data_IF_830226667711
#
_entry.id   IF_830226667711
#
_cell.length_a   1.000
_cell.length_b   1.000
_cell.length_c   1.000
_cell.angle_alpha   90.00
_cell.angle_beta   90.00
_cell.angle_gamma   90.00
#
_symmetry.space_group_name_H-M   'P 1'
#
loop_
_entity.id
_entity.type
_entity.pdbx_description
1 polymer ?
#
# COMPACT_ATOMS: atom_id res chain seq x y z
N UNK A 1 5.12 19.72 11.32
CA UNK A 1 4.58 18.41 10.91
C UNK A 1 3.54 17.27 11.05
N UNK A 2 4.47 16.56 11.86
CA UNK A 2 4.12 15.02 12.37
C UNK A 2 3.51 15.22 13.37
N UNK A 3 3.04 16.41 14.37
CA UNK A 3 1.82 16.10 15.22
C UNK A 3 0.81 16.22 14.20
N UNK A 4 0.78 17.37 13.35
CA UNK A 4 -0.10 17.85 12.79
C UNK A 4 -0.65 16.68 11.64
N UNK A 5 0.09 16.14 11.67
CA UNK A 5 -0.44 14.43 10.55
C UNK A 5 -1.01 13.61 11.77
N UNK A 6 -0.65 12.94 13.03
CA UNK A 6 -1.42 12.51 14.02
C UNK A 6 -2.97 13.58 14.32
N UNK A 7 -2.79 14.68 14.58
CA UNK A 7 -3.74 14.94 14.59
C UNK A 7 -4.80 14.84 13.78
N UNK A 8 -4.34 15.19 12.25
CA UNK A 8 -5.30 14.76 11.34
C UNK A 8 -5.75 13.06 11.20
N UNK A 9 -4.99 12.13 11.11
CA UNK A 9 -5.15 11.01 11.76
C UNK A 9 -5.94 10.40 12.39
N UNK A 10 -5.96 11.16 14.04
CA UNK A 10 -6.79 11.10 14.57
C UNK A 10 -7.86 11.74 14.78
N UNK A 11 -8.70 13.09 14.09
CA UNK A 11 -9.59 13.29 13.70
C UNK A 11 -10.41 12.32 12.28
N UNK A 12 -9.44 11.64 11.99
CA UNK A 12 -10.30 10.90 10.99
C UNK A 12 -11.05 9.44 12.17
N UNK A 13 -10.03 9.02 12.71
CA UNK A 13 -10.79 7.83 13.64
C UNK A 13 -11.84 8.62 14.49
N UNK A 14 -11.46 9.63 15.27
CA UNK A 14 -12.53 9.87 16.26
C UNK A 14 -13.08 10.97 15.78
N UNK A 15 -14.42 11.23 15.68
CA UNK A 15 -15.43 11.94 14.95
C UNK A 15 -15.90 12.80 17.30
N UNK A 16 -16.33 13.93 17.18
CA UNK A 16 -17.02 14.04 18.18
C UNK A 16 -18.54 13.79 18.07
N UNK A 17 -19.09 13.40 19.23
CA UNK A 17 -20.59 13.60 18.63
C UNK A 17 -21.16 14.82 19.05
N UNK A 18 -22.37 15.25 18.66
CA UNK A 18 -23.47 16.18 18.79
C UNK A 18 -23.61 16.47 20.55
N UNK A 19 -23.11 17.64 20.71
CA UNK A 19 -23.18 18.26 22.27
C UNK A 19 -24.61 18.47 22.55
N UNK A 20 -25.30 18.06 22.08
CA UNK A 20 -27.15 18.10 22.23
C UNK A 20 -27.34 19.95 22.08
N UNK A 21 -27.89 20.15 21.08
CA UNK A 21 -28.57 21.55 20.57
C UNK A 21 -29.25 21.22 19.07
N UNK A 22 -30.12 22.73 18.97
CA UNK A 22 -30.48 22.53 17.10
C UNK A 22 -29.30 22.50 16.46
N UNK A 23 -29.74 21.23 15.39
CA UNK A 23 -28.96 20.68 14.29
C UNK A 23 -28.19 19.30 14.58
N UNK A 24 -28.49 18.74 15.64
CA UNK A 24 -27.89 17.47 15.47
C UNK A 24 -28.93 16.12 14.51
N UNK A 25 -27.54 15.51 14.06
CA UNK A 25 -28.48 14.65 13.19
C UNK A 25 -28.45 13.61 13.50
N UNK A 26 -29.45 12.50 13.57
CA UNK A 26 -29.43 11.50 14.17
C UNK A 26 -29.84 10.16 13.29
N UNK A 27 -29.26 8.67 13.76
CA UNK A 27 -29.37 7.93 12.86
C UNK A 27 -30.71 7.51 12.39
N UNK A 28 -31.47 7.00 11.02
CA UNK A 28 -32.62 6.38 11.07
C UNK A 28 -32.48 4.51 11.55
N UNK A 29 -31.33 4.67 11.49
CA UNK A 29 -31.38 2.79 11.82
C UNK A 29 -31.57 2.78 13.51
N UNK A 30 -31.25 4.14 14.30
CA UNK A 30 -32.00 3.83 15.59
C UNK A 30 -32.78 3.52 16.18
N UNK A 31 -33.96 3.87 15.10
CA UNK A 31 -35.47 3.08 15.30
C UNK A 31 -35.88 2.03 14.60
N UNK A 32 -34.86 1.00 14.27
CA UNK A 32 -34.80 -0.36 13.85
C UNK A 32 -36.17 -0.40 12.54
N UNK A 33 -35.83 0.37 11.60
CA UNK A 33 -36.64 -0.26 10.35
C UNK A 33 -36.19 -1.34 10.35
N UNK A 34 -37.73 -1.94 9.85
CA UNK A 34 -37.30 -3.27 8.62
C UNK A 34 -36.51 -3.11 7.39
N UNK A 35 -36.22 -3.53 6.88
CA UNK A 35 -34.56 -3.49 5.98
C UNK A 35 -34.67 -4.51 4.95
N UNK A 36 -34.83 -4.57 3.88
CA UNK A 36 -34.72 -5.31 2.92
C UNK A 36 -33.38 -4.76 1.63
N UNK A 37 -32.66 -5.99 1.15
CA UNK A 37 -31.39 -5.20 0.78
C UNK A 37 -31.12 -6.09 -0.54
N UNK A 38 -31.76 -5.27 -1.77
CA UNK A 38 -31.82 -5.77 -3.26
C UNK A 38 -30.50 -5.14 -4.08
N UNK A 39 -30.16 -6.61 -4.91
CA UNK A 39 -29.18 -6.89 -5.84
C UNK A 39 -29.80 -6.63 -7.27
N UNK A 40 -29.49 -5.82 -8.00
CA UNK A 40 -30.15 -5.58 -9.58
C UNK A 40 -28.90 -5.33 -9.90
N UNK A 41 -28.80 -5.73 -11.72
CA UNK A 41 -28.02 -5.60 -12.96
C UNK A 41 -28.55 -4.91 -13.88
N UNK A 42 -27.62 -4.26 -14.45
CA UNK A 42 -27.95 -3.54 -15.56
C UNK A 42 -27.03 -3.25 -16.50
N UNK A 43 -27.22 -3.10 -17.86
CA UNK A 43 -26.10 -2.13 -18.91
C UNK A 43 -25.81 -1.10 -19.05
N UNK A 44 -26.64 -0.44 -17.95
CA UNK A 44 -26.78 1.07 -18.54
C UNK A 44 -26.11 1.88 -16.78
N UNK A 45 -25.49 2.75 -16.89
CA UNK A 45 -24.57 3.51 -15.15
C UNK A 45 -25.95 4.20 -14.29
N UNK A 46 -27.29 4.75 -15.57
CA UNK A 46 -28.42 5.53 -14.62
C UNK A 46 -29.64 4.49 -15.09
N UNK A 47 -30.27 4.63 -13.94
CA UNK A 47 -31.69 4.04 -13.81
C UNK A 47 -32.48 4.97 -14.40
N UNK A 48 -34.12 5.04 -15.31
CA UNK A 48 -34.58 5.74 -15.50
C UNK A 48 -35.80 4.88 -14.33
N UNK A 49 -36.70 4.49 -15.13
CA UNK A 49 -37.96 3.26 -14.34
C UNK A 49 -37.27 2.22 -15.05
N UNK A 50 -38.02 0.72 -14.25
CA UNK A 50 -37.65 -0.38 -13.86
C UNK A 50 -37.78 -1.19 -15.30
N UNK A 51 -37.10 -0.72 -16.30
CA UNK A 51 -37.10 -1.70 -18.00
C UNK A 51 -35.67 -1.37 -17.88
N UNK A 52 -35.43 -3.10 -18.02
CA UNK A 52 -33.83 -3.86 -18.81
C UNK A 52 -33.21 -3.69 -16.84
N UNK A 53 -33.92 -3.90 -15.92
CA UNK A 53 -32.86 -4.78 -14.17
C UNK A 53 -33.16 -5.68 -14.47
N UNK A 54 -32.00 -6.91 -14.02
CA UNK A 54 -32.26 -7.99 -13.52
C UNK A 54 -31.95 -8.34 -12.09
N UNK A 55 -32.87 -8.46 -11.21
CA UNK A 55 -32.88 -9.38 -10.01
C UNK A 55 -31.95 -10.81 -9.46
N UNK A 56 -30.73 -10.18 -9.19
CA UNK A 56 -29.74 -11.15 -8.64
C UNK A 56 -29.90 -11.46 -7.60
N UNK A 57 -29.69 -10.54 -6.72
CA UNK A 57 -30.04 -10.87 -4.59
C UNK A 57 -31.11 -10.03 -4.12
N UNK A 58 -31.82 -10.97 -3.29
CA UNK A 58 -32.89 -10.16 -2.66
C UNK A 58 -33.16 -11.00 -1.40
N UNK A 59 -32.64 -10.29 -0.11
CA UNK A 59 -32.95 -10.41 1.26
C UNK A 59 -33.70 -9.39 1.91
N UNK A 60 -34.89 -10.55 2.07
CA UNK A 60 -35.53 -9.63 2.73
C UNK A 60 -35.97 -9.27 3.98
N UNK A 61 -35.34 -10.04 5.15
CA UNK A 61 -35.15 -9.92 6.42
C UNK A 61 -33.68 -9.42 6.05
N UNK A 62 -33.41 -8.53 5.97
CA UNK A 62 -31.84 -8.35 6.18
C UNK A 62 -31.59 -7.02 7.53
N UNK A 63 -31.07 -8.47 8.39
CA UNK A 63 -30.49 -7.87 9.62
C UNK A 63 -29.16 -7.20 9.35
N UNK A 64 -29.12 -6.16 9.82
CA UNK A 64 -28.24 -5.27 9.52
C UNK A 64 -26.78 -5.39 10.46
N UNK A 65 -27.01 -6.26 11.48
CA UNK A 65 -25.89 -6.79 12.52
C UNK A 65 -25.22 -8.42 11.79
N UNK A 66 -25.92 -8.85 11.32
CA UNK A 66 -25.59 -9.87 10.90
C UNK A 66 -24.45 -9.93 10.04
N UNK A 67 -23.60 -10.48 9.90
CA UNK A 67 -22.52 -11.03 8.31
C UNK A 67 -22.97 -12.03 7.80
N UNK A 68 -23.40 -12.03 6.29
CA UNK A 68 -23.23 -12.61 5.76
C UNK A 68 -22.30 -13.11 4.19
N UNK A 69 -22.79 -14.19 3.93
CA UNK A 69 -21.72 -14.82 2.45
C UNK A 69 -22.77 -15.01 1.17
N UNK A 70 -22.98 -14.40 0.23
CA UNK A 70 -23.96 -15.62 -0.77
C UNK A 70 -23.70 -15.45 -2.16
N UNK A 71 -23.12 -16.32 -2.83
CA UNK A 71 -22.45 -16.71 -4.26
C UNK A 71 -24.12 -16.74 -4.99
N UNK A 72 -24.36 -16.11 -6.24
CA UNK A 72 -25.18 -16.07 -7.34
C UNK A 72 -24.67 -16.00 -8.28
N UNK A 73 -25.51 -16.22 -9.36
CA UNK A 73 -25.04 -16.51 -10.72
C UNK A 73 -26.15 -15.91 -11.13
N UNK A 74 -24.99 -14.69 -12.17
CA UNK A 74 -25.54 -13.55 -12.56
C UNK A 74 -25.45 -13.60 -14.58
N UNK A 75 -26.60 -13.76 -14.46
CA UNK A 75 -26.81 -13.71 -16.33
C UNK A 75 -25.83 -12.18 -17.22
N UNK A 76 -25.20 -13.05 -18.40
CA UNK A 76 -23.94 -11.92 -18.90
C UNK A 76 -24.71 -11.26 -20.09
N UNK A 77 -25.48 -10.07 -20.20
CA UNK A 77 -25.96 -9.64 -21.33
C UNK A 77 -24.98 -9.64 -22.32
N UNK A 78 -25.60 -10.05 -23.61
CA UNK A 78 -24.74 -10.01 -25.04
C UNK A 78 -23.79 -8.61 -25.11
N UNK A 79 -24.34 -7.53 -24.84
CA UNK A 79 -23.71 -6.24 -24.69
C UNK A 79 -22.29 -6.40 -23.64
N UNK A 80 -22.60 -6.97 -22.50
CA UNK A 80 -21.39 -7.01 -21.62
C UNK A 80 -20.26 -8.13 -22.66
N UNK A 81 -21.05 -9.34 -23.16
CA UNK A 81 -19.95 -10.20 -23.59
C UNK A 81 -19.14 -9.89 -25.30
N UNK A 82 -19.72 -8.28 -25.41
CA UNK A 82 -18.88 -7.83 -26.47
C UNK A 82 -18.55 -6.51 -25.65
N UNK A 83 -17.74 -6.70 -24.97
CA UNK A 83 -16.73 -5.47 -24.29
C UNK A 83 -17.74 -4.06 -23.79
N UNK A 84 -18.88 -4.86 -22.64
CA UNK A 84 -19.71 -3.41 -22.36
C UNK A 84 -19.55 -3.64 -20.91
N UNK A 85 -19.88 -2.47 -19.61
CA UNK A 85 -20.04 -2.94 -18.44
C UNK A 85 -21.18 -3.04 -18.24
N UNK A 86 -20.95 -3.96 -16.95
CA UNK A 86 -22.33 -4.54 -16.39
C UNK A 86 -22.42 -3.88 -15.22
N UNK A 87 -23.15 -3.35 -14.52
CA UNK A 87 -23.52 -2.50 -13.48
C UNK A 87 -24.37 -3.09 -12.20
N UNK A 88 -23.88 -3.38 -11.08
CA UNK A 88 -24.60 -3.48 -10.01
C UNK A 88 -25.39 -2.49 -9.23
N UNK A 89 -26.82 -3.02 -9.27
CA UNK A 89 -27.56 -1.40 -8.32
C UNK A 89 -27.71 -2.20 -6.93
N UNK A 90 -27.76 -1.90 -5.98
CA UNK A 90 -27.68 -2.12 -5.00
C UNK A 90 -28.50 -1.19 -3.75
N UNK A 91 -29.47 -1.59 -3.47
CA UNK A 91 -30.92 -0.95 -3.08
C UNK A 91 -31.01 -1.31 -1.14
N UNK A 92 -30.73 -0.52 -0.60
CA UNK A 92 -31.20 -0.88 0.67
C UNK A 92 -32.28 -0.03 1.19
N UNK A 93 -33.20 -0.96 1.12
CA UNK A 93 -34.97 -0.29 0.89
C UNK A 93 -35.79 -0.88 2.17
N UNK A 94 -36.90 0.30 2.37
CA UNK A 94 -37.88 -0.48 3.15
C UNK A 94 -38.36 -2.55 2.80
N UNK A 95 -38.50 -2.99 3.80
CA UNK A 95 -39.51 -4.28 3.65
C UNK A 95 -40.76 -4.36 2.80
N UNK A 96 -40.59 -5.01 2.22
CA UNK A 96 -42.09 -5.03 1.60
C UNK A 96 -42.41 -3.97 0.51
N UNK A 97 -41.44 -3.19 0.40
CA UNK A 97 -41.73 -2.14 -0.96
C UNK A 97 -40.78 -2.80 -2.05
N UNK A 98 -40.83 -2.23 -2.80
CA UNK A 98 -40.10 -1.97 -4.14
C UNK A 98 -39.12 -0.80 -4.13
N UNK A 99 -37.77 -1.26 -4.78
CA UNK A 99 -36.86 -0.17 -4.21
C UNK A 99 -37.69 1.57 -4.98
N UNK A 100 -37.76 1.30 -6.15
CA UNK A 100 -38.23 2.62 -6.79
C UNK A 100 -39.42 3.28 -6.50
N UNK A 101 -40.23 2.37 -5.59
CA UNK A 101 -41.30 3.73 -4.90
C UNK A 101 -40.96 3.56 -3.41
N UNK A 102 -39.61 3.29 -2.58
CA UNK A 102 -39.48 4.01 -1.47
C UNK A 102 -38.71 5.37 -1.36
N UNK A 103 -39.19 6.14 -0.91
CA UNK A 103 -38.77 7.78 -0.89
C UNK A 103 -37.52 7.73 0.00
N UNK A 104 -37.28 6.69 1.01
CA UNK A 104 -36.15 6.33 1.63
C UNK A 104 -35.04 5.35 1.58
N UNK A 105 -35.25 4.98 -0.04
CA UNK A 105 -34.24 4.14 -0.17
C UNK A 105 -32.92 4.95 -0.14
N UNK A 106 -31.63 4.03 -0.09
CA UNK A 106 -30.49 4.29 -0.11
C UNK A 106 -29.87 3.46 -1.47
N UNK A 107 -28.82 3.93 -2.23
CA UNK A 107 -28.65 2.97 -3.84
C UNK A 107 -27.31 3.43 -3.82
N UNK A 108 -26.29 2.67 -4.51
CA UNK A 108 -24.73 2.35 -4.84
C UNK A 108 -25.31 1.85 -6.21
N UNK A 109 -24.00 2.41 -7.03
CA UNK A 109 -23.72 1.44 -8.33
C UNK A 109 -22.33 1.40 -8.50
N UNK A 110 -21.89 0.37 -8.71
CA UNK A 110 -20.45 -0.65 -9.18
C UNK A 110 -21.06 -1.50 -10.33
N UNK A 111 -19.68 -1.07 -10.90
CA UNK A 111 -19.62 -1.35 -12.29
C UNK A 111 -18.78 -3.05 -11.91
N UNK A 112 -19.24 -4.23 -12.30
CA UNK A 112 -19.17 -5.74 -12.28
C UNK A 112 -17.73 -5.95 -12.88
N UNK A 113 -17.51 -5.06 -14.36
CA UNK A 113 -16.60 -5.22 -15.31
C UNK A 113 -15.86 -4.39 -15.02
N UNK A 114 -14.11 -4.57 -15.36
CA UNK A 114 -13.49 -3.77 -15.90
C UNK A 114 -12.36 -3.93 -16.64
N UNK A 115 -12.04 -3.11 -17.60
CA UNK A 115 -11.12 -3.24 -18.66
C UNK A 115 -9.46 -3.46 -18.60
N UNK A 116 -8.79 -4.48 -18.76
CA UNK A 116 -7.41 -4.66 -18.29
C UNK A 116 -6.67 -5.78 -19.31
N UNK A 117 -5.61 -5.10 -19.52
CA UNK A 117 -4.62 -6.44 -20.33
C UNK A 117 -4.70 -7.53 -19.44
N UNK A 118 -4.86 -8.87 -20.35
CA UNK A 118 -4.69 -10.36 -19.42
C UNK A 118 -3.10 -10.14 -18.94
N UNK A 119 -3.03 -10.95 -18.03
CA UNK A 119 -1.76 -11.14 -17.59
C UNK A 119 -1.84 -12.31 -18.03
N UNK A 120 0.13 -12.54 -18.50
CA UNK A 120 0.19 -13.94 -19.04
C UNK A 120 0.51 -14.94 -17.67
N UNK A 121 -0.34 -15.91 -17.55
CA UNK A 121 -0.23 -17.03 -16.74
C UNK A 121 0.96 -17.08 -16.05
N UNK A 122 1.64 -16.77 -14.81
CA UNK A 122 2.52 -17.19 -13.95
C UNK A 122 3.30 -18.61 -14.18
N UNK A 123 4.28 -18.92 -14.79
CA UNK A 123 4.91 -19.91 -15.35
C UNK A 123 5.68 -19.91 -14.48
N UNK A 124 5.64 -21.08 -13.42
CA UNK A 124 6.34 -21.31 -12.29
C UNK A 124 7.57 -21.99 -12.73
N UNK A 125 8.85 -21.66 -13.15
CA UNK A 125 9.79 -22.17 -13.93
C UNK A 125 10.19 -23.44 -12.90
N UNK A 126 9.95 -23.16 -11.50
CA UNK A 126 10.81 -23.83 -10.18
C UNK A 126 10.00 -25.75 -9.95
N UNK A 127 8.44 -25.42 -10.84
CA UNK A 127 7.93 -26.67 -10.93
C UNK A 127 8.08 -27.42 -12.67
N UNK A 128 8.88 -27.98 -12.53
CA UNK A 128 9.47 -28.46 -14.07
C UNK A 128 8.39 -29.43 -14.72
N UNK A 129 6.96 -28.67 -14.98
CA UNK A 129 5.78 -29.44 -15.85
C UNK A 129 5.91 -28.51 -16.91
N UNK A 130 7.07 -27.78 -17.42
CA UNK A 130 6.81 -27.03 -18.36
C UNK A 130 7.13 -27.77 -19.62
N UNK A 131 6.47 -28.40 -20.53
CA UNK A 131 6.82 -28.60 -21.76
C UNK A 131 4.94 -28.02 -22.99
N UNK A 132 3.85 -28.47 -22.38
CA UNK A 132 2.41 -28.47 -22.48
C UNK A 132 1.88 -27.43 -22.40
N UNK A 133 2.34 -26.20 -21.36
CA UNK A 133 1.84 -24.98 -21.06
C UNK A 133 2.59 -24.03 -21.64
N UNK A 134 3.94 -24.26 -22.26
CA UNK A 134 5.08 -23.38 -23.11
C UNK A 134 4.45 -23.21 -24.75
N UNK A 135 3.74 -24.38 -25.16
CA UNK A 135 3.06 -24.35 -26.36
C UNK A 135 1.92 -24.23 -26.43
N UNK A 136 0.97 -23.98 -25.65
CA UNK A 136 -0.14 -23.29 -25.65
C UNK A 136 -0.17 -21.74 -25.18
N UNK A 137 0.98 -20.98 -24.68
CA UNK A 137 1.14 -19.80 -24.48
C UNK A 137 2.09 -19.04 -25.41
N UNK A 138 2.52 -19.77 -26.38
CA UNK A 138 3.74 -19.06 -27.61
C UNK A 138 2.67 -19.47 -28.67
N UNK A 139 1.27 -20.35 -29.04
CA UNK A 139 0.00 -19.85 -29.87
C UNK A 139 -0.71 -19.34 -29.86
N UNK A 140 -0.52 -18.11 -28.97
CA UNK A 140 -1.37 -17.04 -29.16
C UNK A 140 -1.02 -15.89 -29.93
N UNK A 141 -1.29 -15.18 -30.96
CA UNK A 141 -0.50 -14.12 -31.63
C UNK A 141 -0.21 -12.73 -30.39
N UNK A 142 1.21 -12.59 -30.71
CA UNK A 142 1.14 -11.42 -30.12
C UNK A 142 0.52 -10.25 -29.59
N UNK A 143 -0.51 -10.01 -30.87
CA UNK A 143 -1.51 -8.75 -30.79
C UNK A 143 -2.56 -9.47 -30.17
N UNK A 144 -2.77 -10.32 -29.56
CA UNK A 144 -4.09 -10.83 -28.69
C UNK A 144 -3.49 -10.87 -27.30
N UNK A 145 -2.94 -10.41 -27.07
CA UNK A 145 -2.46 -10.07 -25.64
C UNK A 145 -2.03 -9.21 -25.03
N UNK A 146 -1.79 -8.48 -26.34
CA UNK A 146 -2.13 -6.72 -25.80
C UNK A 146 -3.00 -5.78 -25.61
N UNK A 147 -4.19 -6.66 -26.15
CA UNK A 147 -5.28 -5.57 -26.40
C UNK A 147 -6.24 -5.88 -24.73
N UNK A 148 -6.77 -4.71 -24.14
CA UNK A 148 -7.72 -4.58 -23.09
C UNK A 148 -9.02 -5.56 -23.27
N UNK A 149 -8.75 -6.64 -22.63
CA UNK A 149 -10.11 -7.39 -22.54
C UNK A 149 -11.05 -7.31 -21.33
N UNK A 150 -12.22 -7.24 -21.33
CA UNK A 150 -13.30 -7.10 -20.26
C UNK A 150 -13.00 -8.12 -19.73
N UNK A 151 -13.08 -7.63 -18.09
CA UNK A 151 -12.62 -9.01 -16.94
C UNK A 151 -14.00 -8.59 -15.97
N UNK A 152 -14.38 -9.82 -15.53
CA UNK A 152 -15.47 -9.87 -14.41
C UNK A 152 -14.75 -9.92 -12.78
N UNK A 153 -15.57 -9.11 -11.78
CA UNK A 153 -15.10 -9.10 -10.71
C UNK A 153 -16.22 -9.96 -10.01
N UNK A 154 -15.76 -11.36 -9.52
CA UNK A 154 -16.40 -12.43 -9.06
C UNK A 154 -16.99 -11.78 -7.68
N UNK A 155 -16.96 -11.16 -7.20
CA UNK A 155 -16.38 -10.58 -5.34
C UNK A 155 -17.69 -9.15 -5.16
N UNK A 156 -18.82 -9.03 -4.32
CA UNK A 156 -18.86 -7.50 -4.29
C UNK A 156 -19.18 -7.66 -2.87
N UNK A 157 -18.37 -6.82 -2.35
CA UNK A 157 -18.24 -6.29 -0.43
C UNK A 157 -19.00 -5.65 -0.67
N UNK A 158 -20.10 -5.37 0.32
CA UNK A 158 -20.76 -4.16 1.11
C UNK A 158 -21.16 -4.08 2.47
N UNK A 159 -20.86 -2.54 3.12
CA UNK A 159 -20.70 -2.29 4.26
C UNK A 159 -21.65 -1.54 4.74
N UNK A 160 -22.34 -0.84 5.70
CA UNK A 160 -23.63 -0.28 6.20
C UNK A 160 -22.72 0.26 7.58
N UNK A 161 -22.93 1.01 7.74
CA UNK A 161 -22.44 2.00 8.85
C UNK A 161 -23.58 1.88 10.32
N UNK A 162 -23.36 0.79 11.23
CA UNK A 162 -24.53 0.32 11.66
C UNK A 162 -24.64 1.29 13.52
N UNK A 163 -23.15 2.58 13.81
CA UNK A 163 -22.92 2.82 14.91
C UNK A 163 -24.37 3.96 14.97
N UNK A 164 -24.83 3.87 16.04
CA UNK A 164 -25.94 4.72 16.20
C UNK A 164 -25.10 6.32 16.54
N UNK A 165 -24.38 7.04 15.85
CA UNK A 165 -23.59 8.14 16.05
C UNK A 165 -24.31 9.31 15.39
N UNK A 166 -24.42 10.27 16.26
CA UNK A 166 -25.48 11.14 16.28
C UNK A 166 -24.43 12.53 15.61
N UNK A 167 -24.44 13.07 14.32
CA UNK A 167 -23.23 13.98 14.04
C UNK A 167 -24.10 15.15 14.00
N UNK A 168 -23.00 16.29 14.62
CA UNK A 168 -23.24 17.73 14.78
C UNK A 168 -23.26 18.23 12.79
N UNK A 169 -24.59 19.38 12.61
CA UNK A 169 -24.63 19.52 11.46
C UNK A 169 -24.16 20.80 11.03
N UNK A 170 -23.11 21.12 11.71
CA UNK A 170 -22.39 22.17 12.02
C UNK A 170 -20.69 21.71 11.47
N UNK A 171 -20.57 20.72 12.18
CA UNK A 171 -19.24 19.92 12.08
C UNK A 171 -18.75 18.82 11.50
N UNK A 172 -19.72 18.57 10.18
CA UNK A 172 -20.09 17.43 9.45
C UNK A 172 -19.04 17.21 8.47
N UNK A 173 -17.84 16.01 9.09
CA UNK A 173 -17.00 15.40 7.93
C UNK A 173 -17.28 15.76 6.32
N UNK A 174 -16.84 15.85 5.59
CA UNK A 174 -17.24 16.10 4.21
C UNK A 174 -16.74 14.79 3.26
N UNK A 175 -15.81 13.57 3.67
CA UNK A 175 -16.15 12.56 3.75
C UNK A 175 -17.16 11.93 3.82
N UNK A 176 -17.75 12.13 4.94
CA UNK A 176 -18.88 11.14 5.15
C UNK A 176 -20.32 11.69 4.57
N UNK A 177 -20.10 13.05 4.37
CA UNK A 177 -21.62 13.79 3.66
C UNK A 177 -21.76 12.82 2.56
N UNK A 178 -20.93 12.83 1.72
CA UNK A 178 -20.50 12.12 0.44
C UNK A 178 -22.00 11.20 0.25
N UNK A 179 -21.79 10.12 1.49
CA UNK A 179 -22.34 8.78 1.47
C UNK A 179 -23.54 9.24 2.16
N UNK A 180 -24.19 10.35 2.57
CA UNK A 180 -24.90 10.47 3.78
C UNK A 180 -26.54 10.99 2.59
N UNK A 181 -27.72 10.39 3.07
CA UNK A 181 -28.77 10.73 2.28
C UNK A 181 -29.69 11.39 3.99
N UNK A 182 -30.22 12.76 3.59
CA UNK A 182 -30.97 13.58 4.98
C UNK A 182 -32.42 13.30 5.08
N UNK A 183 -33.08 13.32 5.60
CA UNK A 183 -34.20 13.01 5.76
C UNK A 183 -35.03 13.95 6.71
N UNK A 184 -35.95 14.86 6.65
CA UNK A 184 -37.00 15.33 7.60
C UNK A 184 -37.67 15.08 8.07
N UNK A 185 -37.80 14.31 9.43
CA UNK A 185 -38.66 13.37 10.27
C UNK A 185 -39.06 14.40 11.39
N UNK A 186 -40.41 15.18 11.26
CA UNK A 186 -40.92 16.15 11.99
C UNK A 186 -40.44 17.33 12.51
N UNK A 187 -39.92 17.54 13.74
CA UNK A 187 -38.59 18.60 13.94
C UNK A 187 -37.19 18.01 13.76
N UNK A 188 -37.20 17.10 13.48
CA UNK A 188 -35.32 16.53 13.90
C UNK A 188 -34.89 16.18 12.32
N UNK A 189 -33.99 16.20 12.08
CA UNK A 189 -32.94 15.64 10.88
C UNK A 189 -32.60 14.46 10.99
N UNK A 190 -32.61 13.49 10.22
CA UNK A 190 -31.63 11.81 10.18
C UNK A 190 -31.35 11.92 9.01
N UNK A 191 -30.06 11.09 9.08
CA UNK A 191 -29.68 10.21 7.95
C UNK A 191 -29.80 8.92 8.03
N UNK A 192 -30.42 8.11 7.08
CA UNK A 192 -30.46 7.22 6.07
C UNK A 192 -29.35 6.29 6.31
N UNK A 193 -29.15 5.14 6.25
CA UNK A 193 -28.32 4.25 6.67
C UNK A 193 -27.40 4.22 5.62
N UNK A 194 -26.10 4.45 6.07
CA UNK A 194 -25.12 4.82 5.11
C UNK A 194 -24.45 3.26 4.38
N UNK A 195 -24.70 3.37 3.30
CA UNK A 195 -24.03 2.22 2.10
C UNK A 195 -22.91 2.32 1.79
N UNK A 196 -21.88 1.35 1.72
CA UNK A 196 -20.36 1.86 1.34
C UNK A 196 -20.48 0.24 0.49
N UNK A 197 -19.70 0.40 -0.52
CA UNK A 197 -18.74 -0.76 -1.45
C UNK A 197 -17.44 -0.78 -1.33
N UNK A 198 -16.54 -1.69 -0.75
CA UNK A 198 -15.61 -1.92 -0.80
C UNK A 198 -14.42 -2.44 -1.69
N UNK A 199 -14.09 -1.50 -2.53
CA UNK A 199 -13.41 -1.28 -3.32
C UNK A 199 -12.03 -1.63 -3.34
N UNK A 200 -11.57 -1.55 -1.98
CA UNK A 200 -10.12 -1.95 -2.28
C UNK A 200 -9.90 -3.34 -1.63
N UNK A 201 -10.89 -3.79 -1.33
CA UNK A 201 -10.95 -5.88 -1.66
C UNK A 201 -11.27 -6.17 -2.80
N UNK A 202 -11.54 -5.68 -3.64
CA UNK A 202 -11.40 -5.67 -5.45
C UNK A 202 -9.92 -5.77 -5.66
N UNK A 203 -9.14 -7.55 -5.62
CA UNK A 203 -7.93 -7.68 -5.89
C UNK A 203 -7.90 -8.17 -7.86
N UNK A 204 -6.92 -6.98 -8.27
CA UNK A 204 -6.64 -7.30 -9.78
C UNK A 204 -6.33 -9.30 -9.95
N UNK A 205 -5.83 -9.69 -8.90
CA UNK A 205 -5.39 -11.52 -9.05
C UNK A 205 -6.97 -12.08 -9.14
N UNK A 206 -7.92 -11.35 -8.44
CA UNK A 206 -8.79 -12.38 -8.57
C UNK A 206 -9.70 -12.53 -9.63
N UNK A 207 -9.56 -11.60 -10.70
CA UNK A 207 -10.11 -10.82 -11.58
C UNK A 207 -10.55 -12.44 -13.26
N UNK A 208 -11.98 -12.22 -13.60
CA UNK A 208 -12.00 -13.43 -14.53
C UNK A 208 -11.81 -12.16 -15.80
N UNK A 209 -11.49 -13.05 -16.59
CA UNK A 209 -11.31 -12.93 -18.04
C UNK A 209 -13.15 -13.42 -18.69
N UNK A 210 -13.58 -12.11 -19.19
CA UNK A 210 -15.08 -12.89 -20.08
C UNK A 210 -15.08 -13.26 -21.52
N UNK A 211 -15.00 -14.44 -21.90
CA UNK A 211 -15.66 -14.56 -23.15
C UNK A 211 -16.65 -14.43 -23.51
N UNK A 212 -16.74 -14.96 -24.76
CA UNK A 212 -17.75 -14.20 -25.75
C UNK A 212 -19.08 -15.30 -25.63
N UNK A 213 -18.69 -16.81 -24.89
CA UNK A 213 -19.70 -17.82 -24.97
C UNK A 213 -19.77 -17.94 -23.12
N UNK A 214 -19.22 -16.69 -22.08
CA UNK A 214 -19.51 -16.94 -20.72
C UNK A 214 -21.09 -16.34 -20.57
N UNK A 215 -22.22 -17.24 -20.27
CA UNK A 215 -23.52 -16.59 -19.99
C UNK A 215 -24.12 -16.13 -19.07
N UNK A 216 -23.50 -17.00 -18.05
CA UNK A 216 -23.56 -16.75 -16.89
C UNK A 216 -21.81 -16.84 -15.75
N UNK A 217 -22.21 -16.16 -15.00
CA UNK A 217 -20.68 -15.87 -14.39
C UNK A 217 -21.04 -15.72 -12.75
N UNK A 218 -20.62 -16.26 -11.82
CA UNK A 218 -20.67 -16.11 -10.57
C UNK A 218 -20.57 -14.90 -9.60
N UNK A 219 -21.14 -14.15 -8.55
CA UNK A 219 -21.04 -13.11 -8.51
C UNK A 219 -21.55 -13.18 -6.48
N UNK A 220 -20.30 -13.24 -5.70
CA UNK A 220 -19.96 -13.60 -4.44
C UNK A 220 -20.53 -12.46 -3.86
N UNK A 221 -21.63 -11.73 -2.97
CA UNK A 221 -22.10 -10.92 -2.44
C UNK A 221 -21.74 -10.95 -0.95
N UNK A 222 -21.06 -9.96 -0.30
CA UNK A 222 -20.34 -10.17 1.12
C UNK A 222 -20.85 -9.20 1.65
N UNK A 223 -21.61 -9.24 2.69
CA UNK A 223 -22.16 -8.29 2.93
C UNK A 223 -21.65 -8.25 5.26
N UNK A 224 -20.91 -7.33 5.09
CA UNK A 224 -20.59 -6.51 6.67
C UNK A 224 -20.79 -5.35 7.39
N UNK A 225 -20.45 -5.24 9.15
CA UNK A 225 -21.69 -4.27 9.46
C UNK A 225 -19.77 -3.20 9.62
N UNK A 226 -19.86 -2.07 9.24
CA UNK A 226 -18.68 -1.37 9.88
C UNK A 226 -18.96 -0.23 10.79
N UNK A 227 -17.92 0.25 11.76
CA UNK A 227 -17.97 1.60 12.69
C UNK A 227 -17.43 2.58 11.78
N UNK A 228 -17.91 4.03 12.54
CA UNK A 228 -17.67 4.64 11.90
C UNK A 228 -16.34 5.31 11.89
N UNK A 229 -15.73 5.49 12.69
CA UNK A 229 -14.26 5.45 12.83
C UNK A 229 -13.38 4.27 11.18
N UNK A 230 -13.49 3.36 11.40
CA UNK A 230 -13.27 2.16 9.98
C UNK A 230 -13.92 2.84 8.80
N UNK A 231 -15.22 3.17 8.89
CA UNK A 231 -15.52 3.66 7.63
C UNK A 231 -14.57 5.13 6.86
N UNK A 232 -14.78 5.88 7.74
CA UNK A 232 -13.79 7.06 7.74
C UNK A 232 -12.28 6.83 7.01
N UNK A 233 -11.43 5.74 7.81
CA UNK A 233 -10.94 5.53 7.47
C UNK A 233 -10.51 4.41 6.04
N UNK A 234 -11.19 4.14 5.70
CA UNK A 234 -11.48 3.18 4.54
C UNK A 234 -11.74 4.07 3.08
N UNK A 235 -12.63 4.99 3.43
CA UNK A 235 -12.85 5.90 2.52
C UNK A 235 -11.89 6.66 2.03
N UNK A 236 -10.88 7.41 3.03
CA UNK A 236 -9.49 8.07 3.15
C UNK A 236 -8.41 7.09 2.21
N UNK A 237 -8.89 5.85 2.08
CA UNK A 237 -7.98 5.05 1.92
C UNK A 237 -8.14 4.83 0.42
N UNK A 238 -9.12 4.79 0.11
CA UNK A 238 -10.01 4.73 -1.37
C UNK A 238 -9.69 6.01 -2.28
N UNK A 239 -9.87 7.07 -1.59
CA UNK A 239 -9.38 7.84 -2.19
C UNK A 239 -7.87 8.45 -2.35
N UNK A 240 -7.28 8.08 -1.32
CA UNK A 240 -5.89 7.90 -1.54
C UNK A 240 -5.52 6.99 -3.09
N UNK A 241 -5.98 5.91 -3.00
CA UNK A 241 -5.78 5.10 -3.74
C UNK A 241 -6.23 5.54 -5.59
N UNK A 242 -7.19 5.86 -5.32
CA UNK A 242 -7.60 6.00 -6.36
C UNK A 242 -6.85 7.76 -7.17
N UNK A 243 -5.99 8.52 -6.13
CA UNK A 243 -5.63 9.53 -6.42
C UNK A 243 -3.92 8.85 -6.60
N UNK A 244 -3.62 7.99 -6.37
CA UNK A 244 -2.42 7.20 -6.88
C UNK A 244 -2.70 6.98 -8.59
N UNK A 245 -3.72 6.40 -9.23
CA UNK A 245 -3.90 6.14 -10.14
C UNK A 245 -3.94 7.50 -10.85
N UNK A 246 -4.50 8.61 -10.47
CA UNK A 246 -4.76 9.98 -11.00
C UNK A 246 -3.25 10.85 -11.13
N UNK A 247 -1.88 10.00 -10.13
CA UNK A 247 -0.47 10.82 -10.67
C UNK A 247 -0.01 9.92 -11.96
N UNK A 248 -0.61 8.93 -12.30
CA UNK A 248 0.26 7.95 -12.89
C UNK A 248 0.70 6.61 -12.51
N UNK A 249 0.51 6.47 -11.47
CA UNK A 249 0.59 4.88 -11.36
C UNK A 249 -0.38 3.58 -11.92
N UNK A 250 0.55 2.62 -12.31
CA UNK A 250 -0.66 1.49 -12.40
C UNK A 250 -1.36 0.90 -12.10
N UNK A 251 -2.87 0.13 -13.05
CA UNK A 251 -3.42 -0.06 -12.10
C UNK A 251 -2.87 -1.34 -10.87
N UNK A 252 -1.65 -1.72 -11.34
CA UNK A 252 -0.72 -2.73 -10.85
C UNK A 252 -0.39 -2.24 -9.43
N UNK A 253 0.66 -1.46 -9.43
CA UNK A 253 1.17 -0.52 -8.29
C UNK A 253 -0.18 -0.53 -7.29
N UNK A 254 -1.13 0.05 -7.84
CA UNK A 254 -2.42 0.90 -7.14
C UNK A 254 -2.68 -0.53 -6.01
N UNK A 255 -2.66 -1.94 -6.95
CA UNK A 255 -3.66 -3.14 -6.66
C UNK A 255 -2.47 -3.81 -4.94
N UNK A 256 -1.16 -3.58 -5.76
CA UNK A 256 -0.13 -3.93 -4.63
C UNK A 256 -0.31 -3.16 -3.57
N UNK A 257 -0.18 -1.79 -3.15
CA UNK A 257 -0.83 -0.36 -2.23
C UNK A 257 -2.30 -1.25 -1.43
N UNK A 258 -3.33 -1.64 -1.94
CA UNK A 258 -4.30 -2.16 -1.83
C UNK A 258 -4.31 -3.62 -0.85
N UNK A 259 -3.47 -4.42 -1.58
CA UNK A 259 -3.09 -5.64 -0.86
C UNK A 259 -2.55 -5.35 0.26
N UNK A 260 -1.17 -4.26 0.64
CA UNK A 260 -0.81 -4.23 2.01
C UNK A 260 -1.89 -3.78 3.14
N UNK A 261 -2.83 -3.01 2.57
CA UNK A 261 -3.78 -2.60 3.52
C UNK A 261 -4.58 -3.57 4.16
N UNK A 262 -5.36 -4.53 3.06
CA UNK A 262 -6.46 -5.52 2.94
C UNK A 262 -5.63 -6.54 3.83
N UNK A 263 -4.76 -7.50 3.16
CA UNK A 263 -4.20 -8.48 2.84
C UNK A 263 -3.20 -8.50 4.33
N UNK A 264 -2.89 -7.46 5.17
CA UNK A 264 -1.95 -7.33 5.94
C UNK A 264 -2.89 -6.85 7.67
N UNK A 265 -2.31 -7.62 8.82
CA UNK A 265 -3.18 -6.94 9.88
C UNK A 265 -2.90 -5.39 9.72
N UNK A 266 -3.88 -4.26 10.13
CA UNK A 266 -3.33 -3.19 10.39
C UNK A 266 -2.49 -2.71 11.41
N UNK A 267 -2.44 -3.15 12.89
CA UNK A 267 -1.42 -3.30 13.65
C UNK A 267 -0.11 -3.54 13.55
N UNK A 268 0.39 -4.77 12.39
CA UNK A 268 1.41 -5.36 12.10
C UNK A 268 1.88 -4.17 11.00
N UNK A 269 1.18 -3.86 10.32
CA UNK A 269 1.20 -2.72 9.56
C UNK A 269 1.72 -1.40 9.77
N UNK A 270 1.05 -0.54 10.80
CA UNK A 270 0.98 0.60 11.69
C UNK A 270 2.81 0.14 12.71
N UNK A 271 2.85 -0.77 13.10
CA UNK A 271 4.28 -1.39 13.60
C UNK A 271 5.76 -0.99 12.64
N UNK A 272 5.04 -1.74 11.53
CA UNK A 272 5.97 -1.95 10.77
C UNK A 272 6.65 -0.13 10.16
N UNK A 273 5.70 0.68 9.68
CA UNK A 273 6.09 2.00 9.54
C UNK A 273 6.43 2.49 10.50
N UNK A 274 6.37 2.24 11.65
CA UNK A 274 6.68 3.15 13.02
C UNK A 274 8.13 2.34 13.39
N UNK A 275 9.23 1.32 12.99
CA UNK A 275 10.22 0.93 12.94
C UNK A 275 11.10 1.28 12.09
N UNK A 276 10.31 1.57 10.56
CA UNK A 276 10.96 2.38 9.78
C UNK A 276 10.88 3.22 9.68
N UNK A 277 10.19 4.08 10.34
CA UNK A 277 10.43 5.61 10.28
C UNK A 277 11.96 6.40 11.57
N UNK A 278 11.38 5.09 13.08
CA UNK A 278 12.68 5.09 14.01
C UNK A 278 14.04 5.03 13.07
N UNK A 279 14.30 3.99 12.35
CA UNK A 279 15.24 3.76 11.16
C UNK A 279 15.78 4.59 10.63
N UNK A 280 15.25 5.42 9.63
CA UNK A 280 15.50 6.08 8.79
C UNK A 280 16.06 7.39 9.45
N UNK A 281 15.39 7.78 10.81
CA UNK A 281 15.52 8.73 12.24
C UNK A 281 16.50 8.73 12.62
N UNK A 282 17.09 7.51 12.92
CA UNK A 282 18.22 7.39 13.24
C UNK A 282 19.43 7.42 12.28
N UNK A 283 19.34 6.48 10.91
CA UNK A 283 20.33 7.10 10.16
C UNK A 283 20.66 8.29 10.17
N UNK A 284 19.45 8.85 9.45
CA UNK A 284 19.63 10.53 9.71
C UNK A 284 20.58 11.47 10.60
N UNK A 285 19.96 11.21 11.64
CA UNK A 285 21.05 11.75 12.81
C UNK A 285 22.58 11.21 13.02
N UNK A 286 22.99 9.95 12.87
CA UNK A 286 23.96 9.32 12.71
C UNK A 286 24.57 9.93 11.25
N UNK A 287 24.36 10.07 10.49
CA UNK A 287 25.15 10.68 9.12
C UNK A 287 24.80 12.25 9.39
N UNK A 288 23.85 13.25 9.66
CA UNK A 288 24.47 14.45 10.43
C UNK A 288 25.27 14.82 11.35
N UNK A 289 25.20 13.80 12.32
CA UNK A 289 26.32 14.00 13.62
C UNK A 289 27.96 13.72 12.57
N UNK A 290 28.20 12.74 12.19
CA UNK A 290 29.35 11.89 11.12
C UNK A 290 29.93 13.28 10.25
N UNK A 291 28.91 13.68 9.43
CA UNK A 291 29.12 14.46 8.42
C UNK A 291 29.70 15.68 9.13
N UNK A 292 28.98 16.39 10.17
CA UNK A 292 29.60 17.55 11.18
C UNK A 292 30.30 17.42 11.81
N UNK A 293 31.15 15.95 12.22
CA UNK A 293 32.34 15.91 13.08
C UNK A 293 33.07 16.14 12.04
N UNK A 294 33.23 15.70 11.12
CA UNK A 294 34.29 15.65 9.83
C UNK A 294 34.00 17.06 8.86
N UNK A 295 33.43 17.38 8.97
CA UNK A 295 33.14 19.09 7.86
C UNK A 295 34.31 19.73 9.09
N UNK A 296 33.55 19.84 10.28
CA UNK A 296 34.93 20.68 11.41
C UNK A 296 36.03 20.73 11.66
N UNK A 297 36.51 18.85 11.47
CA UNK A 297 37.76 18.79 11.82
C UNK A 297 38.64 19.29 10.69
N UNK A 298 39.35 19.77 11.13
CA UNK A 298 40.89 20.79 10.45
C UNK A 298 42.40 19.56 10.37
N UNK A 299 42.34 18.56 11.28
CA UNK A 299 43.52 18.13 11.58
C UNK A 299 43.43 16.64 12.36
N UNK A 300 44.01 15.63 11.76
CA UNK A 300 43.74 14.11 12.05
C UNK A 300 44.60 13.72 13.26
N UNK A 301 45.39 15.02 14.37
CA UNK A 301 45.84 14.71 15.47
C UNK A 301 44.75 13.48 16.26
N UNK A 302 45.30 12.25 16.99
CA UNK A 302 44.49 11.36 17.29
C UNK A 302 43.28 10.53 16.97
N UNK A 303 43.60 10.42 15.46
CA UNK A 303 42.94 9.64 14.64
C UNK A 303 43.63 8.64 13.83
N UNK A 304 43.07 7.27 13.94
CA UNK A 304 44.15 6.13 12.81
C UNK A 304 43.68 6.56 11.26
N UNK A 305 44.47 6.65 10.33
CA UNK A 305 44.26 6.83 9.10
C UNK A 305 43.59 5.33 8.67
N UNK A 306 44.70 4.23 9.11
CA UNK A 306 44.22 2.82 8.63
C UNK A 306 43.28 2.55 9.02
N UNK A 307 42.17 2.66 10.05
CA UNK A 307 41.31 2.50 10.76
C UNK A 307 39.89 3.38 9.62
N UNK A 308 40.10 4.16 8.87
CA UNK A 308 39.59 5.13 8.53
C UNK A 308 39.35 4.65 7.17
N UNK A 309 40.59 3.90 6.61
CA UNK A 309 40.65 3.34 5.02
C UNK A 309 40.27 1.84 5.55
N UNK A 310 40.11 0.99 6.72
CA UNK A 310 39.73 -0.54 6.79
C UNK A 310 38.16 -0.20 7.09
N UNK A 311 37.80 0.89 7.48
CA UNK A 311 36.25 1.31 8.02
C UNK A 311 35.85 1.07 6.22
N UNK A 312 36.03 2.81 5.59
CA UNK A 312 35.63 2.59 4.03
C UNK A 312 35.44 1.11 3.55
N UNK A 313 36.68 0.52 3.17
CA UNK A 313 36.78 -0.91 2.60
C UNK A 313 35.66 -1.64 2.85
N UNK A 314 35.25 -1.92 3.93
CA UNK A 314 34.58 -2.60 4.93
C UNK A 314 32.87 -2.49 4.73
N UNK A 315 32.82 -1.15 4.80
CA UNK A 315 30.96 -0.89 4.51
C UNK A 315 30.78 -0.53 2.96
N UNK A 316 32.11 -0.39 2.31
CA UNK A 316 31.89 -0.63 0.54
C UNK A 316 31.44 -2.26 0.43
N UNK A 317 32.72 -3.21 0.94
CA UNK A 317 31.91 -4.66 0.73
C UNK A 317 30.79 -4.62 1.20
N UNK A 318 30.19 -4.24 2.68
CA UNK A 318 28.64 -4.62 3.24
C UNK A 318 27.82 -3.91 1.98
N UNK A 319 27.67 -2.55 1.34
CA UNK A 319 27.00 -2.52 0.75
C UNK A 319 26.59 -2.93 -0.44
N UNK A 320 28.43 -3.30 -1.39
CA UNK A 320 27.87 -4.74 -2.69
C UNK A 320 26.87 -5.49 -1.98
N UNK A 321 27.41 -6.30 -1.02
CA UNK A 321 26.62 -7.33 -0.76
C UNK A 321 25.47 -7.15 -0.75
N UNK A 322 24.61 -5.91 0.05
CA UNK A 322 23.50 -5.87 0.50
C UNK A 322 22.72 -5.45 -0.90
N UNK A 323 23.44 -5.11 -1.94
CA UNK A 323 23.17 -5.01 -2.85
C UNK A 323 22.68 -6.30 -3.81
N UNK A 324 24.17 -7.15 -4.01
CA UNK A 324 23.59 -8.25 -4.57
C UNK A 324 22.53 -8.98 -3.80
N UNK A 325 22.23 -9.09 -2.60
CA UNK A 325 21.02 -10.13 -2.07
C UNK A 325 19.95 -9.30 -2.20
N UNK A 326 19.77 -8.80 -2.91
CA UNK A 326 18.33 -7.21 -3.31
C UNK A 326 17.43 -7.13 -1.93
N UNK A 327 18.36 -6.62 -1.13
CA UNK A 327 17.96 -6.63 0.50
C UNK A 327 16.78 -5.16 0.20
N UNK A 328 16.08 -4.67 1.35
CA UNK A 328 15.45 -3.85 1.18
C UNK A 328 15.39 -2.62 0.87
N UNK A 329 15.40 -1.57 0.15
CA UNK A 329 15.53 0.06 -0.35
C UNK A 329 15.39 0.51 1.15
N UNK A 330 14.88 0.38 2.13
CA UNK A 330 14.88 1.27 3.73
C UNK A 330 16.43 0.84 4.08
N UNK A 331 16.75 -0.47 3.46
CA UNK A 331 18.20 -0.39 4.46
C UNK A 331 19.25 -0.28 3.13
N UNK A 332 19.02 -0.58 1.91
CA UNK A 332 20.10 -0.51 1.05
C UNK A 332 20.62 0.94 0.79
N UNK A 333 19.62 1.93 0.69
CA UNK A 333 20.16 3.34 0.62
C UNK A 333 20.50 3.96 1.48
N UNK A 334 20.17 4.18 2.85
CA UNK A 334 21.07 4.43 3.70
C UNK A 334 22.74 3.86 3.77
N UNK A 335 23.06 3.00 3.53
CA UNK A 335 24.11 1.84 3.59
C UNK A 335 25.00 2.77 2.18
N UNK A 336 23.98 2.66 1.09
CA UNK A 336 25.15 3.66 -0.16
C UNK A 336 25.34 4.76 0.52
N UNK A 337 24.43 5.47 1.25
CA UNK A 337 25.20 6.96 1.50
C UNK A 337 25.97 6.81 2.51
N UNK A 338 25.67 5.65 3.43
CA UNK A 338 26.83 5.22 4.45
C UNK A 338 28.07 5.49 3.64
N UNK A 339 28.22 4.28 2.53
CA UNK A 339 29.44 4.39 1.50
C UNK A 339 30.15 5.67 1.27
N UNK A 340 29.42 6.15 0.69
CA UNK A 340 29.62 7.51 -0.23
C UNK A 340 30.27 8.54 0.84
N UNK A 341 29.64 8.61 2.31
CA UNK A 341 30.14 9.42 3.20
C UNK A 341 31.21 8.82 3.77
N UNK A 342 31.71 7.87 4.26
CA UNK A 342 33.16 6.55 4.35
C UNK A 342 34.48 6.65 3.25
N UNK A 343 33.65 6.81 1.82
CA UNK A 343 34.73 7.98 0.77
C UNK A 343 35.14 8.98 0.93
N UNK A 344 34.02 10.10 1.10
CA UNK A 344 34.62 11.60 1.60
C UNK A 344 35.15 11.64 2.65
N UNK A 345 35.08 10.72 3.65
CA UNK A 345 36.05 10.84 4.82
C UNK A 345 37.47 10.41 4.48
N UNK A 346 37.53 9.18 3.82
CA UNK A 346 39.18 8.84 3.15
C UNK A 346 39.70 9.84 2.53
N UNK A 347 38.93 10.32 0.97
CA UNK A 347 39.36 11.37 0.60
C UNK A 347 39.86 12.97 1.26
N UNK A 348 39.29 13.35 2.81
CA UNK A 348 39.51 14.64 3.73
C UNK A 348 40.80 13.78 4.50
N UNK A 349 40.83 12.60 5.03
CA UNK A 349 41.84 12.08 5.80
C UNK A 349 43.30 11.63 5.33
N UNK A 350 43.28 11.88 3.81
CA UNK A 350 44.23 12.02 2.72
C UNK A 350 44.68 13.10 2.65
N UNK A 351 44.15 14.38 3.08
CA UNK A 351 44.21 15.33 2.41
C UNK A 351 44.40 15.60 0.55
N UNK A 352 43.76 14.30 0.30
CA UNK A 352 43.82 14.26 -0.96
C UNK A 352 43.39 15.50 -1.68
N UNK A 353 44.29 16.32 -2.63
CA UNK A 353 44.16 17.34 -3.35
C UNK A 353 44.03 16.98 -4.94
N UNK A 354 43.18 16.73 -6.19
CA UNK A 354 42.99 16.28 -7.00
C UNK A 354 43.29 17.89 -7.76
N UNK A 355 44.74 17.41 -8.73
CA UNK A 355 44.75 18.66 -9.46
C UNK A 355 45.18 18.46 -11.07
N UNK A 356 43.84 18.44 -11.76
CA UNK A 356 44.08 18.15 -13.13
C UNK A 356 45.10 18.84 -13.79
N UNK A 357 45.93 18.10 -14.73
CA UNK A 357 47.06 18.68 -15.60
C UNK A 357 46.73 17.72 -17.06
N UNK A 358 45.86 18.40 -17.84
CA UNK A 358 45.47 17.50 -18.88
C UNK A 358 44.27 16.38 -18.72
N UNK A 359 44.39 15.51 -19.19
CA UNK A 359 43.17 14.10 -19.11
C UNK A 359 44.03 13.55 -18.68
N UNK A 360 44.69 13.71 -17.38
CA UNK A 360 45.12 12.72 -16.48
C UNK A 360 45.17 13.22 -14.86
N UNK A 361 44.06 12.79 -13.95
CA UNK A 361 44.47 13.07 -12.63
C UNK A 361 45.36 13.11 -11.98
N UNK A 362 46.16 13.96 -11.47
CA UNK A 362 47.37 13.65 -10.45
C UNK A 362 46.61 14.01 -9.36
N UNK A 363 46.84 13.12 -8.35
CA UNK A 363 46.78 12.86 -7.07
C UNK A 363 47.87 13.32 -5.94
N UNK A 364 47.72 14.65 -5.45
CA UNK A 364 48.67 14.97 -4.06
C UNK A 364 48.58 14.79 -2.70
N UNK A 365 49.24 14.21 -2.22
CA UNK A 365 49.03 14.21 -0.41
C UNK A 365 49.28 14.83 0.14
N UNK A 366 48.72 15.60 0.81
CA UNK A 366 49.23 17.05 2.11
C UNK A 366 49.97 16.39 3.06
N UNK A 367 50.84 17.70 3.23
CA UNK A 367 52.01 16.88 4.45
C UNK A 367 51.24 16.69 5.95
N UNK A 368 51.98 16.05 6.79
CA UNK A 368 51.34 15.50 7.98
C UNK A 368 52.20 16.66 8.77
N UNK A 369 51.23 17.05 9.65
CA UNK A 369 52.31 17.66 11.51
C UNK A 369 53.17 16.56 12.12
N UNK A 370 54.05 16.75 12.58
CA UNK A 370 54.70 15.86 13.59
C UNK A 370 53.74 15.50 14.65
N UNK A 371 52.96 16.51 15.14
CA UNK A 371 51.35 15.74 16.09
C UNK A 371 50.84 14.84 15.11
N UNK A 372 50.68 14.92 14.02
CA UNK A 372 50.19 13.63 13.53
C UNK A 372 50.51 12.72 13.04
N UNK A 373 52.45 12.65 12.70
CA UNK A 373 53.31 11.41 12.56
C UNK A 373 52.84 10.48 14.32
N UNK A 374 53.66 11.37 15.00
CA UNK A 374 53.36 10.38 16.43
C UNK A 374 52.20 9.95 16.46
N UNK A 375 51.20 10.25 15.92
CA UNK A 375 50.06 9.31 16.33
C UNK A 375 49.62 8.09 15.46
N UNK A 376 50.46 8.87 13.69
CA UNK A 376 50.99 7.20 13.12
C UNK A 376 51.56 6.39 13.38
N UNK A 377 52.36 6.82 14.22
CA UNK A 377 53.93 5.89 14.59
C UNK A 377 53.15 5.17 15.90
N UNK A 378 51.91 5.55 16.34
CA UNK A 378 51.18 4.12 17.55
C UNK A 378 50.27 3.75 17.18
N UNK A 379 49.76 4.15 15.92
CA UNK A 379 48.51 3.56 15.05
C UNK A 379 49.29 2.51 14.71
N UNK A 380 50.48 2.50 13.70
CA UNK A 380 51.20 1.29 13.17
C UNK A 380 51.48 0.07 14.14
N UNK A 381 52.00 0.77 15.24
CA UNK A 381 52.32 -0.10 16.55
C UNK A 381 51.26 -0.96 17.04
N UNK A 382 49.58 0.02 17.19
CA UNK A 382 48.52 -1.10 17.34
C UNK A 382 48.05 -2.00 16.62
N UNK A 383 48.28 -1.70 15.72
CA UNK A 383 47.84 -2.16 13.93
C UNK A 383 48.72 -4.10 13.82
N UNK A 384 49.77 -3.60 14.20
CA UNK A 384 50.79 -4.48 14.43
C UNK A 384 50.74 -5.39 15.67
N UNK A 385 50.44 -5.26 16.64
CA UNK A 385 49.56 -6.27 17.96
C UNK A 385 48.71 -6.54 17.47
N UNK A 386 47.84 -6.01 16.87
CA UNK A 386 46.28 -6.21 16.51
C UNK A 386 46.34 -7.33 15.58
N UNK A 387 47.22 -7.31 14.60
CA UNK A 387 47.15 -8.32 13.57
C UNK A 387 47.59 -9.74 13.66
N UNK A 388 48.50 -9.80 14.60
CA UNK A 388 48.85 -10.85 15.43
C UNK A 388 47.67 -11.72 16.30
N UNK A 389 46.78 -11.24 16.67
CA UNK A 389 45.65 -11.71 17.00
C UNK A 389 44.76 -12.43 16.12
N UNK A 390 44.53 -11.13 14.60
CA UNK A 390 43.71 -11.20 13.68
C UNK A 390 43.83 -12.06 12.69
N UNK A 391 44.72 -12.46 12.39
CA UNK A 391 45.29 -13.56 11.46
C UNK A 391 45.04 -14.32 11.34
N UNK A 392 45.35 -15.03 12.70
CA UNK A 392 45.68 -16.60 13.23
C UNK A 392 43.66 -16.81 13.19
N UNK A 393 42.83 -15.54 13.60
CA UNK A 393 41.50 -15.70 13.87
C UNK A 393 40.95 -16.02 12.56
N UNK A 394 41.35 -15.17 12.03
CA UNK A 394 40.55 -15.19 10.33
C UNK A 394 40.98 -16.42 9.61
N UNK A 395 42.59 -17.16 9.61
CA UNK A 395 42.79 -18.55 9.28
C UNK A 395 42.03 -19.58 9.51
N UNK A 396 41.65 -19.78 11.15
CA UNK A 396 41.13 -20.57 11.76
C UNK A 396 39.81 -20.87 11.46
N UNK A 397 39.36 -19.22 11.58
CA UNK A 397 38.13 -19.39 10.80
C UNK A 397 37.34 -20.06 9.58
N UNK A 398 38.21 -19.34 8.59
CA UNK A 398 38.06 -20.10 6.96
C UNK A 398 38.49 -21.37 7.03
N UNK A 399 39.57 -21.92 7.71
CA UNK A 399 39.48 -23.56 7.74
C UNK A 399 38.49 -24.20 8.37
N UNK A 400 37.91 -23.53 9.45
CA UNK A 400 36.77 -24.39 10.01
C UNK A 400 35.92 -24.19 9.29
N UNK A 401 35.46 -23.28 8.53
CA UNK A 401 34.58 -22.93 7.49
C UNK A 401 34.49 -23.94 6.46
N UNK A 402 35.86 -24.03 5.93
CA UNK A 402 35.98 -25.12 4.65
C UNK A 402 36.02 -26.43 5.39
N UNK A 403 36.36 -26.89 6.56
CA UNK A 403 35.85 -28.23 7.00
C UNK A 403 34.62 -28.50 7.71
N UNK A 404 33.57 -27.48 7.70
CA UNK A 404 32.34 -27.69 8.07
C UNK A 404 30.93 -26.92 7.08
N UNK A 405 31.79 -26.43 5.94
CA UNK A 405 30.71 -26.09 4.68
C UNK A 405 30.48 -28.06 4.19
N UNK A 406 28.92 -28.25 4.22
CA UNK A 406 28.44 -29.34 3.71
C UNK A 406 27.37 -28.98 2.47
#
# INVERSE_FOLDING_TARGET
>A
YVAHTCWVLYGIVHTRPCAGGGGCIRPYLARRPKLQLSVYTATRSSLGAENNVDLVLNVEDFDVDSKFERTVNVSVPKKTRNNGTLYAYIFLHHAGVLPWHDGKQVHLVSPLTTYMVPKPEEVHLLTGESAAQQLEAEKKPPSALDEPVSHWRPRLTLNVMVEDFVFDGASLPADVHRYMKMIQLGKTVHYLPILFIDQLSNRVKDLMVINRSSTELPLTVAYDKISLGRLRFWIHMQDAVYSLQQFGFSEKDADEVKGIFVDTNLYFLALTFFVAAFHLLFDFLAFKNDISFWKKKKSMIGMSTKAVLWRCFSTVVIFLFLLDEQTSLLVLVPAGIGAAIELWKVKKALKMTVLWRGLIPRLQFGTYSESERKTEEYDTQAMKYLSYLLYPLCIGGAAYSLLNVK
#
